data_IF_000750063468
#
_entry.id   IF_000750063468
#
_cell.length_a   1.000
_cell.length_b   1.000
_cell.length_c   1.000
_cell.angle_alpha   90.00
_cell.angle_beta   90.00
_cell.angle_gamma   90.00
#
_symmetry.space_group_name_H-M   'P 1'
#
loop_
_entity.id
_entity.type
_entity.pdbx_description
1 polymer ?
#
# COMPACT_ATOMS: atom_id res chain seq x y z
N UNK A 1 -9.22 -14.59 -8.66
CA UNK A 1 -9.78 -15.20 -8.95
C UNK A 1 -9.11 -16.72 -9.07
N UNK A 2 -8.23 -16.91 -10.00
CA UNK A 2 -7.50 -18.34 -10.03
C UNK A 2 -6.95 -18.82 -8.95
N UNK A 3 -6.10 -17.93 -8.46
CA UNK A 3 -5.03 -18.27 -7.17
C UNK A 3 -5.71 -18.60 -6.07
N UNK A 4 -7.33 -18.12 -5.49
CA UNK A 4 -8.10 -18.38 -4.52
C UNK A 4 -8.65 -19.36 -4.78
N UNK A 5 -9.51 -19.74 -6.09
CA UNK A 5 -9.77 -21.29 -6.31
C UNK A 5 -9.01 -22.35 -6.43
N UNK A 6 -7.97 -22.14 -6.65
CA UNK A 6 -6.56 -23.42 -6.24
C UNK A 6 -6.40 -23.01 -4.70
N UNK A 7 -6.59 -22.39 -3.58
CA UNK A 7 -6.72 -22.47 -2.46
C UNK A 7 -7.30 -23.23 -1.86
N UNK A 8 -8.32 -23.30 -2.27
CA UNK A 8 -9.57 -23.82 -2.20
C UNK A 8 -9.74 -25.34 -2.20
N UNK A 9 -9.04 -25.67 -3.38
CA UNK A 9 -8.75 -26.85 -4.26
C UNK A 9 -8.19 -27.93 -3.62
N UNK A 10 -6.78 -27.24 -2.98
CA UNK A 10 -5.69 -27.36 -2.39
C UNK A 10 -5.82 -28.00 -0.82
N UNK A 11 -7.49 -27.47 -0.22
CA UNK A 11 -8.00 -27.46 1.16
C UNK A 11 -7.15 -26.23 1.93
N UNK A 12 -6.45 -25.45 1.42
CA UNK A 12 -5.86 -24.42 2.39
C UNK A 12 -6.93 -23.34 3.12
N UNK A 13 -6.46 -23.73 4.27
CA UNK A 13 -7.92 -22.99 5.30
C UNK A 13 -7.12 -21.62 5.64
N UNK A 14 -8.46 -20.76 5.27
CA UNK A 14 -9.30 -19.32 5.00
C UNK A 14 -9.51 -18.83 6.07
N UNK A 15 -9.09 -17.49 6.88
CA UNK A 15 -9.99 -17.29 7.66
C UNK A 15 -10.37 -15.59 7.07
N UNK A 16 -11.03 -15.50 7.27
CA UNK A 16 -11.81 -14.51 6.36
C UNK A 16 -12.26 -13.52 8.21
N UNK A 17 -11.91 -11.71 7.76
CA UNK A 17 -12.21 -11.06 9.05
C UNK A 17 -11.21 -11.42 10.21
N UNK A 18 -9.78 -11.49 9.57
CA UNK A 18 -9.32 -11.68 10.63
C UNK A 18 -8.08 -10.99 10.44
N UNK A 19 -7.70 -10.00 11.75
CA UNK A 19 -6.48 -8.81 11.68
C UNK A 19 -5.43 -9.12 12.18
N UNK A 20 -4.33 -8.93 12.18
CA UNK A 20 -3.23 -9.38 12.75
C UNK A 20 -2.51 -8.15 13.64
N UNK A 21 -2.52 -8.14 14.70
CA UNK A 21 -2.15 -7.40 15.71
C UNK A 21 -0.71 -7.52 16.16
N UNK A 22 -0.36 -8.38 16.39
CA UNK A 22 1.34 -8.66 16.58
C UNK A 22 2.03 -9.98 16.52
N UNK A 23 2.86 -10.29 15.93
CA UNK A 23 4.18 -11.45 15.89
C UNK A 23 4.35 -12.27 17.07
N UNK A 24 4.32 -13.21 17.53
CA UNK A 24 4.93 -14.40 18.81
C UNK A 24 5.86 -14.44 18.83
N UNK A 25 6.87 -14.26 19.46
CA UNK A 25 8.41 -14.42 19.48
C UNK A 25 8.83 -14.48 20.32
N UNK A 26 9.80 -14.69 20.69
CA UNK A 26 10.88 -14.98 21.57
C UNK A 26 12.12 -14.33 21.57
N UNK A 27 12.65 -13.40 20.68
CA UNK A 27 13.57 -12.06 20.48
C UNK A 27 14.37 -13.13 19.61
N UNK A 28 14.67 -14.29 19.14
CA UNK A 28 14.93 -15.19 17.96
C UNK A 28 14.25 -16.02 17.25
N UNK A 29 13.54 -16.19 17.69
CA UNK A 29 12.09 -17.12 16.81
C UNK A 29 10.84 -16.76 16.62
N UNK A 30 10.32 -16.45 15.50
CA UNK A 30 8.95 -16.54 15.42
C UNK A 30 7.82 -17.44 15.85
N UNK A 31 6.97 -17.95 16.43
CA UNK A 31 5.82 -18.86 16.77
C UNK A 31 4.51 -18.83 16.35
N UNK A 32 4.32 -17.45 15.25
CA UNK A 32 2.64 -17.58 14.88
C UNK A 32 2.79 -15.73 15.32
N UNK A 33 0.89 -15.87 15.40
CA UNK A 33 0.42 -14.25 15.42
C UNK A 33 -0.53 -14.15 15.93
N UNK A 34 -0.71 -13.40 17.27
CA UNK A 34 -2.02 -12.84 17.94
C UNK A 34 -2.59 -11.94 16.78
N UNK A 35 -3.77 -12.58 16.29
CA UNK A 35 -5.03 -12.36 15.46
C UNK A 35 -6.33 -11.93 16.63
N UNK A 36 -6.66 -10.63 15.80
CA UNK A 36 -8.29 -10.20 15.95
C UNK A 36 -9.39 -10.49 15.44
N UNK A 37 -10.27 -11.34 16.11
CA UNK A 37 -11.69 -11.49 15.51
C UNK A 37 -12.27 -9.86 14.61
N UNK A 38 -12.50 -9.80 13.80
CA UNK A 38 -13.63 -8.77 13.48
C UNK A 38 -14.73 -8.78 13.78
N UNK A 39 -15.32 -9.98 13.83
CA UNK A 39 -16.98 -10.62 14.24
C UNK A 39 -17.03 -10.36 15.79
N UNK A 40 -16.38 -10.48 16.21
CA UNK A 40 -16.52 -10.04 17.89
C UNK A 40 -15.28 -9.66 18.90
N UNK A 41 -14.66 -9.72 17.72
CA UNK A 41 -13.29 -8.79 18.93
C UNK A 41 -12.45 -9.94 19.89
N UNK A 42 -12.78 -11.23 19.26
CA UNK A 42 -11.74 -11.88 20.72
C UNK A 42 -10.64 -12.18 19.44
N UNK A 43 -9.40 -12.12 20.91
CA UNK A 43 -7.94 -11.99 20.50
C UNK A 43 -7.28 -13.87 20.11
N UNK A 44 -6.94 -14.30 18.93
CA UNK A 44 -6.64 -15.60 18.44
C UNK A 44 -5.46 -15.67 18.78
N UNK A 45 -4.48 -16.69 19.27
CA UNK A 45 -3.46 -17.08 18.73
C UNK A 45 -3.25 -18.22 17.51
N UNK A 46 -2.71 -17.96 16.75
CA UNK A 46 -1.73 -18.72 15.47
C UNK A 46 -0.77 -18.94 16.23
N UNK A 47 -0.73 -19.93 16.08
CA UNK A 47 0.43 -20.90 16.44
C UNK A 47 1.05 -21.46 15.06
N UNK A 48 2.23 -21.68 14.65
CA UNK A 48 2.95 -21.79 13.43
C UNK A 48 4.14 -22.12 13.37
N UNK A 49 4.86 -22.83 12.94
CA UNK A 49 6.85 -23.17 12.63
C UNK A 49 7.38 -22.38 11.86
N UNK A 50 6.26 -21.61 10.88
CA UNK A 50 6.78 -20.54 10.05
C UNK A 50 5.65 -19.62 9.59
N UNK A 51 5.49 -18.49 9.83
CA UNK A 51 4.97 -17.32 9.91
C UNK A 51 5.58 -16.62 8.05
N UNK A 52 4.71 -16.42 7.34
CA UNK A 52 5.04 -15.65 6.25
C UNK A 52 3.97 -14.24 5.95
N UNK A 53 4.32 -12.84 6.33
CA UNK A 53 4.09 -12.03 6.15
C UNK A 53 3.71 -11.33 4.16
N UNK A 54 2.76 -11.34 3.66
CA UNK A 54 2.14 -11.06 2.73
C UNK A 54 0.84 -10.42 2.11
N UNK A 55 1.50 -9.14 3.32
CA UNK A 55 0.28 -8.29 3.28
C UNK A 55 0.12 -6.90 2.41
N UNK A 56 0.80 -7.09 1.56
CA UNK A 56 0.86 -6.04 0.57
C UNK A 56 1.73 -4.74 1.10
N UNK A 57 1.30 -3.59 0.45
CA UNK A 57 2.40 -2.03 0.48
C UNK A 57 1.83 -1.32 2.01
N UNK A 58 2.06 -0.50 1.86
CA UNK A 58 1.72 0.74 2.64
C UNK A 58 1.00 1.74 2.37
N UNK A 59 1.36 1.71 1.06
CA UNK A 59 0.42 3.13 -0.15
C UNK A 59 -0.61 3.85 0.70
N UNK A 60 -1.38 3.23 1.20
CA UNK A 60 -2.37 4.26 2.23
C UNK A 60 -2.03 5.21 3.08
N UNK A 61 -0.88 5.28 3.49
CA UNK A 61 -0.62 6.73 4.23
C UNK A 61 -0.38 7.65 3.01
N UNK A 62 -0.53 7.43 1.74
CA UNK A 62 -0.89 8.78 1.41
C UNK A 62 -1.80 9.10 0.59
N UNK A 63 -2.66 10.32 0.86
CA UNK A 63 -4.07 10.95 0.51
C UNK A 63 -4.33 9.98 -1.05
N UNK A 64 -3.61 10.52 -2.32
CA UNK A 64 -3.87 10.43 -3.28
C UNK A 64 -2.95 8.56 -3.11
N UNK A 65 -3.82 7.70 -3.83
CA UNK A 65 -2.79 6.03 -3.66
C UNK A 65 -4.06 4.83 -4.43
N UNK A 66 -3.45 3.95 -5.37
CA UNK A 66 -4.70 3.40 -6.34
C UNK A 66 -4.71 2.19 -5.11
N UNK A 67 -4.04 2.02 -3.81
CA UNK A 67 -3.75 0.84 -3.23
C UNK A 67 -5.09 0.58 -2.71
N UNK A 68 -5.57 -0.51 -2.44
CA UNK A 68 -6.98 -0.98 -1.08
C UNK A 68 -6.48 -0.46 0.27
N UNK A 69 -7.81 -0.34 0.66
CA UNK A 69 -7.43 0.34 1.71
C UNK A 69 -7.23 -0.65 2.97
N UNK A 70 -6.88 -2.31 2.54
CA UNK A 70 -5.66 -3.05 3.16
C UNK A 70 -4.98 -2.48 3.33
N UNK A 71 -3.95 -1.83 2.48
CA UNK A 71 -3.03 -1.90 2.03
C UNK A 71 -2.21 -0.55 3.15
N UNK A 72 -2.20 -0.68 4.46
CA UNK A 72 -1.82 0.57 5.57
C UNK A 72 -0.12 0.19 6.01
N UNK A 73 0.22 -0.98 5.77
CA UNK A 73 1.06 -1.04 6.29
C UNK A 73 1.67 -2.18 7.54
N UNK A 74 0.13 -2.80 7.54
CA UNK A 74 0.15 -3.93 9.13
C UNK A 74 0.76 -5.06 9.13
N UNK A 75 1.31 -5.27 8.07
CA UNK A 75 2.58 -6.55 8.25
C UNK A 75 3.48 -5.84 8.33
N UNK A 76 3.84 -4.79 8.17
CA UNK A 76 5.05 -4.02 8.53
C UNK A 76 5.38 -3.74 9.51
N UNK A 77 4.74 -2.99 10.17
CA UNK A 77 4.33 -2.51 11.79
C UNK A 77 4.45 -3.94 12.41
N UNK A 78 3.58 -4.86 12.16
CA UNK A 78 4.22 -6.44 13.15
C UNK A 78 5.10 -6.44 13.22
N UNK A 79 6.08 -6.44 11.72
CA UNK A 79 7.58 -7.12 11.93
C UNK A 79 7.91 -5.97 12.97
N UNK A 80 8.13 -4.49 12.66
CA UNK A 80 8.95 -3.41 13.39
C UNK A 80 8.67 -3.80 15.03
N UNK A 81 7.65 -4.05 15.48
CA UNK A 81 7.41 -3.84 16.73
C UNK A 81 7.87 -4.66 17.32
N UNK A 82 8.64 -5.74 16.92
CA UNK A 82 9.36 -7.60 17.51
C UNK A 82 10.59 -6.48 17.96
N UNK A 83 11.08 -5.16 17.80
CA UNK A 83 12.43 -4.66 17.91
C UNK A 83 13.61 -5.25 17.46
N UNK A 84 13.62 -6.48 17.04
CA UNK A 84 14.25 -7.08 16.05
C UNK A 84 14.63 -7.77 14.69
N UNK A 85 13.33 -7.50 13.86
CA UNK A 85 13.21 -7.13 12.58
C UNK A 85 13.16 -5.91 12.21
N UNK A 86 14.19 -5.94 11.11
CA UNK A 86 14.74 -4.43 10.16
C UNK A 86 13.19 -4.02 9.29
N UNK A 87 12.93 -3.24 8.85
CA UNK A 87 12.60 -2.93 7.42
C UNK A 87 13.74 -2.14 6.71
N UNK A 88 13.24 -2.07 5.82
CA UNK A 88 14.44 -1.58 4.26
C UNK A 88 13.58 -1.04 3.37
N UNK A 89 14.57 0.27 2.48
CA UNK A 89 13.70 1.06 1.87
C UNK A 89 12.42 1.46 1.91
N UNK A 90 12.47 1.82 3.03
CA UNK A 90 10.74 2.59 3.35
C UNK A 90 10.36 3.78 2.80
N UNK A 91 11.25 4.44 1.94
CA UNK A 91 11.58 5.65 1.18
C UNK A 91 11.45 5.20 0.03
N UNK A 92 11.20 4.11 -0.61
CA UNK A 92 11.56 3.75 -2.03
C UNK A 92 9.98 3.37 -2.41
N UNK A 93 9.11 4.43 -2.64
CA UNK A 93 7.76 4.58 -2.67
C UNK A 93 7.63 4.87 -4.39
N UNK A 94 7.26 4.56 -5.58
CA UNK A 94 6.65 4.63 -6.77
C UNK A 94 5.39 5.45 -6.85
N UNK A 95 5.44 6.68 -7.44
CA UNK A 95 3.89 7.56 -8.23
C UNK A 95 3.81 6.82 -9.49
N UNK A 96 2.36 6.54 -9.64
CA UNK A 96 1.95 6.95 -11.05
C UNK A 96 1.40 7.11 -11.54
N UNK A 97 1.96 8.11 -12.91
CA UNK A 97 1.49 9.16 -13.57
C UNK A 97 -0.08 9.62 -13.61
N UNK A 98 -0.82 8.42 -13.43
CA UNK A 98 -2.06 8.29 -14.11
C UNK A 98 -2.93 7.56 -13.36
N UNK A 99 -3.09 7.98 -12.15
CA UNK A 99 -4.40 7.78 -11.10
C UNK A 99 -6.02 8.84 -11.24
N UNK A 100 -6.65 7.81 -11.47
CA UNK A 100 -7.92 9.81 -12.05
C UNK A 100 -8.20 10.01 -10.56
N UNK A 101 -8.72 11.30 -11.03
CA UNK A 101 -9.51 12.05 -9.85
C UNK A 101 -10.68 12.32 -10.08
N UNK A 102 -11.62 11.85 -8.56
CA UNK A 102 -11.35 11.74 -7.69
C UNK A 102 -11.04 11.04 -7.13
N UNK A 103 -11.37 9.46 -8.06
CA UNK A 103 -11.66 8.09 -7.35
C UNK A 103 -9.77 7.20 -7.24
N UNK A 104 -9.17 8.17 -7.29
CA UNK A 104 -7.55 7.42 -7.61
C UNK A 104 -7.38 6.09 -7.91
N UNK A 105 -8.73 5.49 -8.71
CA UNK A 105 -8.37 4.11 -10.16
C UNK A 105 -7.52 4.49 -10.46
N UNK A 106 -6.33 3.27 -11.26
CA UNK A 106 -5.57 3.63 -12.20
C UNK A 106 -5.65 3.68 -13.25
N UNK A 107 -5.25 4.47 -13.92
CA UNK A 107 -5.67 4.42 -15.68
C UNK A 107 -4.10 3.69 -15.83
N UNK A 108 -4.33 2.35 -16.43
CA UNK A 108 -3.14 1.92 -16.99
C UNK A 108 -2.17 2.40 -17.93
N UNK A 109 -0.82 2.19 -17.46
CA UNK A 109 0.35 2.58 -18.90
C UNK A 109 -0.45 2.42 -20.03
N UNK A 110 -0.71 0.87 -20.18
CA UNK A 110 -1.38 0.73 -21.72
C UNK A 110 -2.15 1.85 -22.06
N UNK A 111 -2.81 3.07 -21.45
CA UNK A 111 -3.48 3.74 -22.41
C UNK A 111 -2.54 4.76 -23.27
N UNK A 112 -1.18 5.07 -22.20
CA UNK A 112 -0.31 5.69 -23.04
C UNK A 112 0.67 5.31 -23.91
N UNK A 113 0.66 3.82 -23.76
CA UNK A 113 1.33 2.47 -24.16
C UNK A 113 0.54 2.52 -25.98
N UNK A 114 -0.68 2.92 -25.87
CA UNK A 114 -1.26 2.58 -27.34
C UNK A 114 -1.09 3.80 -27.86
N UNK A 115 -0.71 5.25 -26.95
CA UNK A 115 -0.72 6.63 -28.16
C UNK A 115 -1.48 7.25 -27.25
N UNK A 116 -1.61 6.89 -25.74
CA UNK A 116 -2.46 8.42 -24.95
C UNK A 116 -1.85 9.17 -24.95
N UNK A 117 -1.89 10.47 -24.59
CA UNK A 117 -1.47 11.83 -24.40
C UNK A 117 -1.88 12.69 -23.23
N UNK A 118 -0.88 13.41 -22.48
CA UNK A 118 -1.19 14.45 -21.11
C UNK A 118 -1.35 15.89 -21.87
N UNK A 119 -2.37 16.46 -21.67
CA UNK A 119 -2.58 17.43 -21.68
C UNK A 119 -2.79 18.15 -20.52
N UNK A 120 -2.59 19.42 -20.41
CA UNK A 120 -3.14 20.99 -19.48
C UNK A 120 -4.08 21.56 -19.51
N UNK A 121 -4.27 22.63 -18.81
CA UNK A 121 -5.31 23.28 -18.34
C UNK A 121 -5.86 23.98 -19.71
N UNK A 122 -4.91 24.16 -20.22
CA UNK A 122 -4.92 24.62 -21.91
C UNK A 122 -5.24 23.85 -23.51
N UNK A 123 -5.30 22.25 -22.52
CA UNK A 123 -5.53 21.11 -23.66
C UNK A 123 -4.11 20.88 -24.63
N UNK A 124 -2.69 21.76 -23.93
CA UNK A 124 -1.68 21.48 -24.06
C UNK A 124 -1.15 20.28 -23.92
N UNK A 125 0.06 19.54 -25.40
CA UNK A 125 0.32 18.49 -25.07
C UNK A 125 1.91 18.74 -24.29
N UNK A 126 2.27 18.79 -22.96
CA UNK A 126 3.53 19.55 -22.61
C UNK A 126 4.55 18.26 -22.12
N UNK A 127 4.21 17.00 -22.76
CA UNK A 127 5.38 15.77 -22.28
C UNK A 127 6.59 16.36 -23.18
N UNK A 128 6.32 16.22 -24.49
CA UNK A 128 7.44 16.29 -24.98
C UNK A 128 8.19 17.76 -24.93
N UNK A 129 8.06 19.05 -24.11
CA UNK A 129 8.86 19.96 -23.79
C UNK A 129 9.95 19.79 -22.70
N UNK A 130 9.63 18.38 -21.72
CA UNK A 130 10.43 18.39 -20.56
C UNK A 130 11.20 17.03 -21.40
N UNK A 131 10.46 15.93 -21.78
CA UNK A 131 11.05 14.53 -22.05
C UNK A 131 10.72 14.70 -23.81
N UNK A 132 12.23 15.54 -25.23
CA UNK A 132 11.29 15.31 -26.28
C UNK A 132 11.54 13.65 -26.99
N UNK A 133 12.21 12.76 -26.51
CA UNK A 133 12.18 11.77 -27.10
C UNK A 133 11.20 10.64 -26.66
N UNK A 134 11.26 10.47 -25.81
CA UNK A 134 9.65 9.36 -24.99
C UNK A 134 8.59 10.09 -25.01
N UNK A 135 8.47 11.20 -24.61
CA UNK A 135 7.24 11.70 -24.25
C UNK A 135 6.56 11.27 -23.08
N UNK A 136 5.13 10.87 -23.32
CA UNK A 136 4.68 9.87 -22.24
C UNK A 136 4.87 8.63 -21.59
N UNK A 137 5.93 8.16 -22.64
CA UNK A 137 6.70 6.30 -22.66
C UNK A 137 7.53 6.57 -21.77
N UNK A 138 8.21 7.57 -21.37
CA UNK A 138 9.25 7.93 -20.09
C UNK A 138 8.63 7.10 -19.21
N UNK A 139 9.84 6.87 -18.23
CA UNK A 139 9.50 5.92 -17.11
C UNK A 139 8.57 6.79 -16.28
N UNK A 140 7.86 5.75 -15.49
CA UNK A 140 7.03 6.48 -14.42
C UNK A 140 7.13 7.37 -13.60
N UNK A 141 8.42 7.52 -12.89
CA UNK A 141 9.16 8.51 -12.02
C UNK A 141 9.37 10.03 -12.75
N UNK A 142 9.57 9.60 -13.97
CA UNK A 142 10.29 10.68 -14.48
C UNK A 142 8.61 11.35 -14.83
N UNK A 143 7.78 10.62 -15.52
CA UNK A 143 6.10 11.28 -16.34
C UNK A 143 5.94 12.08 -14.66
N UNK A 144 5.68 11.09 -13.88
CA UNK A 144 5.06 11.85 -12.21
C UNK A 144 5.69 13.02 -11.42
N UNK A 145 7.24 13.18 -12.12
CA UNK A 145 7.81 14.35 -11.64
C UNK A 145 7.61 15.60 -12.93
N UNK A 146 7.21 15.16 -13.86
CA UNK A 146 7.25 16.43 -15.30
C UNK A 146 5.59 17.17 -14.55
N UNK A 147 4.49 16.24 -14.76
CA UNK A 147 3.29 16.35 -14.48
C UNK A 147 3.35 16.96 -13.39
N UNK A 148 3.57 17.08 -12.08
CA UNK A 148 3.76 17.43 -10.87
C UNK A 148 4.39 18.86 -10.84
N UNK A 149 5.58 19.15 -11.64
CA UNK A 149 6.25 20.48 -12.23
C UNK A 149 5.58 21.24 -12.76
N UNK A 150 4.95 20.42 -13.68
CA UNK A 150 3.97 21.06 -14.83
C UNK A 150 2.67 21.76 -13.92
N UNK A 151 2.21 21.10 -13.06
CA UNK A 151 1.23 21.47 -12.39
C UNK A 151 1.44 22.65 -11.28
N UNK A 152 2.96 22.38 -10.44
CA UNK A 152 3.12 23.40 -9.84
C UNK A 152 3.53 25.20 -10.63
N UNK A 153 3.47 24.54 -11.52
CA UNK A 153 3.80 26.04 -12.50
C UNK A 153 2.85 26.58 -12.77
N UNK A 154 1.36 26.06 -12.36
CA UNK A 154 0.44 26.35 -12.98
C UNK A 154 -0.82 26.10 -13.65
N UNK A 155 -0.41 25.13 -14.79
CA UNK A 155 -0.90 24.58 -15.52
C UNK A 155 -1.91 23.81 -15.21
N UNK A 156 -1.56 23.06 -14.28
CA UNK A 156 -2.69 22.12 -13.71
C UNK A 156 -4.78 22.80 -13.83
N UNK A 157 -5.32 21.99 -13.79
CA UNK A 157 -6.32 21.74 -14.11
C UNK A 157 -7.14 22.10 -12.27
N UNK A 158 -7.79 23.00 -11.84
CA UNK A 158 -8.21 23.38 -10.66
C UNK A 158 -9.50 22.62 -10.26
N UNK A 159 -9.52 21.74 -9.18
CA UNK A 159 -10.79 20.81 -8.96
C UNK A 159 -10.89 21.02 -7.49
N UNK A 160 -12.12 20.86 -6.56
CA UNK A 160 -12.33 20.32 -4.90
C UNK A 160 -11.73 18.97 -4.53
N UNK A 161 -11.07 17.74 -5.67
CA UNK A 161 -10.47 17.20 -5.18
C UNK A 161 -8.96 17.46 -5.45
N UNK A 162 -8.23 18.35 -6.09
CA UNK A 162 -7.04 18.75 -6.26
C UNK A 162 -6.53 19.00 -7.45
N UNK A 163 -5.51 19.58 -7.73
CA UNK A 163 -5.19 19.85 -9.11
C UNK A 163 -5.06 18.60 -9.96
N UNK A 164 -5.36 18.89 -10.90
CA UNK A 164 -5.18 17.53 -12.14
C UNK A 164 -5.10 17.82 -13.52
N UNK A 165 -4.22 16.59 -14.44
CA UNK A 165 -3.98 16.62 -15.69
C UNK A 165 -5.17 16.50 -16.25
N UNK A 166 -5.07 16.20 -17.73
CA UNK A 166 -6.12 15.72 -18.52
C UNK A 166 -5.19 14.48 -19.31
N UNK A 167 -5.75 12.80 -19.40
CA UNK A 167 -5.22 12.06 -20.27
C UNK A 167 -5.83 11.93 -21.37
N UNK A 168 -5.60 12.27 -22.81
CA UNK A 168 -6.31 12.11 -23.71
C UNK A 168 -6.29 10.49 -24.62
N UNK A 169 -7.36 9.88 -24.97
CA UNK A 169 -6.97 8.59 -25.16
C UNK A 169 -8.27 9.02 -27.05
N UNK A 170 -8.79 9.87 -26.61
CA UNK A 170 -10.55 9.72 -27.94
C UNK A 170 -9.78 9.61 -29.21
N UNK A 171 -8.42 9.90 -29.50
CA UNK A 171 -8.39 9.68 -31.11
C UNK A 171 -7.61 8.37 -31.26
N UNK A 172 -7.59 7.62 -30.57
CA UNK A 172 -7.35 5.87 -30.95
C UNK A 172 -8.73 5.67 -31.24
N UNK A 173 -9.88 6.05 -31.29
CA UNK A 173 -11.31 5.42 -31.48
C UNK A 173 -12.10 4.80 -30.75
N UNK A 174 -13.24 5.03 -30.85
CA UNK A 174 -14.17 3.93 -30.04
C UNK A 174 -14.16 2.58 -30.00
N UNK A 175 -13.85 1.99 -31.28
CA UNK A 175 -13.14 0.45 -31.29
C UNK A 175 -11.82 -0.14 -30.53
N UNK A 176 -11.47 0.84 -30.77
CA UNK A 176 -9.45 0.68 -29.55
C UNK A 176 -10.03 0.76 -27.98
N UNK A 177 -11.02 1.64 -28.22
CA UNK A 177 -11.00 1.97 -26.45
C UNK A 177 -11.98 0.84 -25.88
N UNK A 178 -13.39 0.28 -26.73
CA UNK A 178 -14.21 -0.26 -26.22
C UNK A 178 -13.61 -1.60 -26.03
N UNK A 179 -12.61 -2.37 -27.01
CA UNK A 179 -12.09 -3.55 -27.04
C UNK A 179 -10.62 -3.66 -26.33
N UNK A 180 -9.74 -2.94 -26.62
CA UNK A 180 -8.38 -3.30 -26.16
C UNK A 180 -7.79 -2.29 -24.65
N UNK A 181 -9.05 -1.32 -24.68
CA UNK A 181 -8.74 -0.14 -23.07
C UNK A 181 -9.88 -0.60 -22.42
N UNK A 182 -11.17 -1.91 -22.93
CA UNK A 182 -12.24 -2.13 -22.32
C UNK A 182 -12.52 -1.57 -21.13
N UNK A 183 -11.55 -2.43 -19.91
CA UNK A 183 -11.51 -1.90 -18.58
C UNK A 183 -11.65 -0.68 -17.93
N UNK A 184 -10.67 0.38 -18.94
CA UNK A 184 -10.38 1.76 -19.11
C UNK A 184 -12.01 2.67 -19.12
N UNK A 185 -12.43 1.88 -19.99
CA UNK A 185 -13.68 2.47 -20.50
C UNK A 185 -14.57 2.18 -19.47
N UNK A 186 -14.84 0.86 -18.60
CA UNK A 186 -15.56 0.43 -17.63
C UNK A 186 -15.25 1.08 -16.52
N UNK A 187 -14.14 1.71 -15.97
CA UNK A 187 -13.74 2.47 -14.78
C UNK A 187 -14.10 3.69 -15.33
N UNK A 188 -13.84 4.25 -16.60
CA UNK A 188 -14.50 5.72 -16.66
C UNK A 188 -15.81 6.37 -16.70
N UNK A 189 -16.74 5.57 -17.21
CA UNK A 189 -18.00 5.07 -17.53
C UNK A 189 -18.52 4.99 -16.08
N UNK A 190 -18.18 4.03 -15.00
CA UNK A 190 -19.09 3.62 -13.68
C UNK A 190 -18.50 4.01 -12.93
N UNK A 191 -17.58 4.64 -12.70
CA UNK A 191 -16.69 5.12 -11.44
C UNK A 191 -16.27 6.83 -11.53
N UNK A 192 -15.99 7.15 -12.80
CA UNK A 192 -15.73 8.54 -13.05
C UNK A 192 -17.30 9.01 -13.65
N UNK A 193 -17.91 8.92 -14.39
CA UNK A 193 -18.79 9.21 -15.37
C UNK A 193 -18.69 9.89 -15.95
N UNK A 194 -17.50 9.83 -16.92
CA UNK A 194 -17.09 10.44 -18.07
C UNK A 194 -16.82 9.22 -19.17
N UNK A 195 -17.11 9.64 -20.09
CA UNK A 195 -17.08 8.93 -21.66
C UNK A 195 -15.56 9.47 -22.15
N UNK A 196 -14.51 8.03 -22.03
CA UNK A 196 -13.17 8.13 -22.54
C UNK A 196 -13.37 8.63 -24.37
N UNK A 197 -14.26 8.69 -24.94
CA UNK A 197 -14.13 8.21 -26.65
C UNK A 197 -14.58 9.42 -26.84
N UNK A 198 -15.48 10.37 -25.72
CA UNK A 198 -15.42 11.87 -26.40
C UNK A 198 -15.15 12.84 -25.42
N UNK A 199 -14.26 12.38 -23.85
CA UNK A 199 -14.05 13.35 -22.95
C UNK A 199 -12.87 13.40 -22.62
N UNK A 200 -12.21 13.56 -21.89
CA UNK A 200 -10.73 13.75 -21.53
C UNK A 200 -10.82 12.95 -19.84
N UNK A 201 -9.61 12.34 -19.57
CA UNK A 201 -9.94 11.88 -18.26
C UNK A 201 -8.93 12.13 -17.54
N UNK A 202 -9.60 12.70 -16.62
CA UNK A 202 -8.81 13.61 -15.17
C UNK A 202 -8.17 12.91 -14.42
N UNK A 203 -6.61 13.30 -14.30
CA UNK A 203 -5.59 12.29 -13.88
C UNK A 203 -4.71 13.20 -12.67
N UNK A 204 -4.09 12.74 -11.81
CA UNK A 204 -2.95 13.00 -10.99
C UNK A 204 -1.79 12.09 -11.02
N UNK A 205 -0.65 12.25 -10.78
CA UNK A 205 0.46 11.39 -9.89
C UNK A 205 -0.20 10.67 -9.07
N UNK A 206 -0.63 10.03 -8.97
CA UNK A 206 -0.87 8.91 -7.17
C UNK A 206 0.09 7.95 -7.14
N UNK A 207 0.42 8.08 -5.55
CA UNK A 207 0.71 6.73 -5.23
C UNK A 207 0.58 5.18 -5.45
N UNK A 208 1.29 4.44 -5.71
CA UNK A 208 0.98 2.67 -6.39
C UNK A 208 2.02 1.87 -6.09
N UNK A 209 2.81 1.30 -5.72
CA UNK A 209 3.60 0.63 -4.97
C UNK A 209 4.91 0.80 -3.92
N UNK A 210 5.13 0.12 -3.45
CA UNK A 210 5.87 0.65 -2.38
C UNK A 210 7.10 -0.87 -2.20
N UNK A 211 8.23 -0.16 -2.75
CA UNK A 211 9.40 -1.11 -3.30
C UNK A 211 9.91 -1.52 -1.50
N UNK A 212 9.49 -0.75 -0.45
CA UNK A 212 10.56 -1.03 0.82
C UNK A 212 9.42 -2.03 1.09
N UNK A 213 9.77 -2.59 2.47
CA UNK A 213 9.11 -3.83 3.32
C UNK A 213 10.14 -4.38 4.79
N UNK A 214 9.40 -5.62 5.07
CA UNK A 214 10.50 -6.19 5.96
C UNK A 214 11.77 -6.73 5.28
N UNK A 215 12.69 -6.65 5.30
CA UNK A 215 14.08 -7.07 5.25
C UNK A 215 13.81 -8.37 4.94
N UNK A 216 14.29 -9.10 3.90
CA UNK A 216 14.53 -10.83 4.02
C UNK A 216 16.19 -10.77 3.02
N UNK A 217 16.64 -11.93 3.34
CA UNK A 217 17.68 -12.14 2.43
C UNK A 217 16.74 -13.00 1.29
N UNK A 218 17.37 -13.20 0.34
CA UNK A 218 17.07 -14.23 -1.22
C UNK A 218 16.28 -15.35 -1.15
N UNK A 219 15.78 -15.61 -0.02
CA UNK A 219 15.11 -16.86 0.58
C UNK A 219 13.66 -16.88 0.79
N UNK A 220 13.35 -15.41 1.09
CA UNK A 220 12.63 -14.93 1.79
C UNK A 220 12.50 -14.85 3.68
N UNK A 221 13.50 -15.20 4.20
CA UNK A 221 13.64 -15.18 5.26
C UNK A 221 14.16 -13.74 5.99
N UNK A 222 12.76 -13.67 6.58
CA UNK A 222 13.22 -11.96 7.34
C UNK A 222 14.65 -12.03 8.39
N UNK A 223 15.15 -10.88 7.98
CA UNK A 223 16.03 -10.77 9.19
C UNK A 223 15.45 -10.55 10.62
N UNK A 224 16.48 -11.06 11.70
CA UNK A 224 16.23 -10.92 12.98
C UNK A 224 15.38 -12.16 13.81
N UNK A 225 14.44 -12.82 12.73
CA UNK A 225 13.70 -13.81 13.48
C UNK A 225 13.92 -14.79 12.27
N UNK A 226 14.21 -16.18 13.39
CA UNK A 226 13.87 -17.12 12.74
C UNK A 226 12.32 -17.89 12.42
N UNK A 227 12.10 -18.81 11.57
CA UNK A 227 10.47 -19.06 11.02
C UNK A 227 9.79 -18.04 10.45
N UNK A 228 9.68 -16.38 10.40
CA UNK A 228 9.62 -15.64 9.74
C UNK A 228 10.05 -15.31 8.31
N UNK A 229 9.08 -15.39 7.62
CA UNK A 229 9.25 -14.93 5.82
C UNK A 229 8.39 -14.03 5.55
N UNK A 230 8.74 -13.28 4.39
CA UNK A 230 7.76 -12.33 3.83
C UNK A 230 7.85 -12.14 2.19
N UNK A 231 6.72 -12.39 1.57
CA UNK A 231 6.81 -11.91 0.06
C UNK A 231 6.34 -10.85 -0.58
N UNK A 232 6.29 -11.11 -1.68
CA UNK A 232 5.32 -9.58 -2.40
C UNK A 232 5.83 -8.30 -1.78
N UNK A 233 4.65 -7.53 -2.65
CA UNK A 233 5.18 -5.96 -2.04
C UNK A 233 5.26 -5.92 -0.70
N UNK A 234 5.09 -6.94 0.34
CA UNK A 234 5.42 -6.62 1.93
C UNK A 234 6.67 -6.96 2.29
N UNK A 235 7.18 -7.47 0.74
CA UNK A 235 9.42 -7.77 1.25
C UNK A 235 9.73 -6.65 0.95
N UNK A 236 10.95 -6.39 1.45
CA UNK A 236 11.95 -5.78 0.78
C UNK A 236 13.66 -6.42 0.64
N UNK A 237 13.79 -6.68 -0.64
CA UNK A 237 14.63 -7.90 -1.03
C UNK A 237 15.42 -6.92 -2.28
N UNK A 238 15.30 -5.55 -2.43
CA UNK A 238 16.25 -5.02 -3.37
C UNK A 238 15.66 -5.01 -5.10
N UNK A 239 14.84 -5.93 -5.40
CA UNK A 239 14.23 -6.21 -6.31
C UNK A 239 14.35 -4.70 -7.35
N UNK A 240 13.09 -3.99 -7.09
CA UNK A 240 12.90 -3.03 -8.05
C UNK A 240 13.63 -1.51 -7.76
N UNK A 241 14.44 -1.41 -6.77
CA UNK A 241 15.04 0.08 -6.64
C UNK A 241 13.99 0.93 -6.72
N UNK A 242 14.26 1.85 -6.86
CA UNK A 242 13.22 3.01 -7.07
C UNK A 242 12.06 3.46 -7.94
N UNK A 243 11.80 2.29 -8.71
CA UNK A 243 11.30 2.67 -9.74
C UNK A 243 10.72 1.01 -10.72
N UNK A 244 9.96 0.53 -9.35
CA UNK A 244 9.17 -0.77 -10.20
C UNK A 244 8.53 -0.53 -11.70
N UNK A 245 9.27 -1.60 -12.69
CA UNK A 245 8.73 -1.67 -14.18
C UNK A 245 7.30 -1.92 -14.34
N UNK A 246 6.59 -2.02 -15.50
CA UNK A 246 5.58 -2.05 -15.49
C UNK A 246 4.85 -3.80 -15.37
N UNK A 247 4.03 -4.35 -15.19
CA UNK A 247 3.86 -5.92 -15.24
C UNK A 247 4.73 -6.41 -13.96
N UNK A 248 5.63 -6.06 -13.52
CA UNK A 248 6.91 -6.76 -12.38
C UNK A 248 6.04 -7.05 -11.16
N UNK A 249 5.48 -6.28 -10.29
CA UNK A 249 4.84 -6.64 -9.10
C UNK A 249 4.01 -8.09 -9.31
N UNK A 250 3.07 -8.24 -10.52
CA UNK A 250 2.31 -9.55 -10.76
C UNK A 250 3.60 -10.52 -10.94
N UNK A 251 4.39 -10.58 -11.36
CA UNK A 251 5.73 -11.39 -11.72
C UNK A 251 6.38 -11.62 -10.28
N UNK A 252 6.36 -10.36 -9.44
CA UNK A 252 7.26 -10.51 -8.47
C UNK A 252 6.03 -11.54 -7.51
N UNK A 253 4.89 -11.12 -7.41
CA UNK A 253 4.17 -12.34 -6.15
C UNK A 253 4.06 -13.37 -7.04
N UNK A 254 3.62 -13.77 -7.92
CA UNK A 254 3.58 -15.19 -8.67
C UNK A 254 4.57 -16.10 -8.13
N UNK A 255 6.06 -15.31 -8.76
CA UNK A 255 7.41 -16.32 -8.73
C UNK A 255 7.99 -16.24 -6.86
N UNK A 256 8.32 -14.93 -6.48
CA UNK A 256 8.34 -15.14 -4.93
C UNK A 256 7.69 -16.05 -4.19
N UNK A 257 5.69 -15.91 -4.41
CA UNK A 257 5.21 -17.02 -3.82
C UNK A 257 5.65 -18.54 -3.98
N UNK A 258 6.11 -18.56 -4.93
CA UNK A 258 5.83 -20.14 -5.22
C UNK A 258 7.72 -20.53 -4.98
N UNK A 259 8.41 -19.51 -5.11
CA UNK A 259 10.03 -19.73 -4.56
C UNK A 259 9.70 -19.24 -3.65
N UNK A 260 9.48 -18.90 -2.19
CA UNK A 260 9.46 -18.44 -0.82
C UNK A 260 8.62 -19.98 -0.12
N UNK A 261 7.53 -20.11 -1.09
CA UNK A 261 6.82 -21.26 -0.12
C UNK A 261 7.96 -22.81 -0.47
N UNK A 262 8.77 -22.87 -1.64
CA UNK A 262 9.20 -23.73 -1.55
C UNK A 262 10.63 -23.70 -0.27
N UNK A 263 10.74 -22.82 -0.15
CA UNK A 263 11.97 -22.68 0.77
C UNK A 263 11.63 -22.14 2.45
N UNK A 264 10.01 -22.53 2.54
CA UNK A 264 8.95 -22.58 3.76
C UNK A 264 8.94 -23.92 3.87
N UNK A 265 8.99 -24.54 3.06
CA UNK A 265 8.79 -26.13 2.84
C UNK A 265 10.33 -26.79 3.58
N UNK A 266 11.15 -26.51 3.15
CA UNK A 266 12.70 -26.68 3.58
C UNK A 266 12.85 -26.37 4.92
N UNK A 267 12.36 -25.37 4.88
CA UNK A 267 12.98 -24.57 6.56
C UNK A 267 11.87 -25.52 7.52
N UNK A 268 10.47 -25.95 6.58
CA UNK A 268 9.71 -27.13 7.85
C UNK A 268 9.93 -28.39 8.03
N UNK A 269 10.74 -28.65 7.04
CA UNK A 269 11.44 -30.10 7.33
C UNK A 269 12.36 -30.32 8.24
N UNK A 270 13.61 -29.53 8.49
CA UNK A 270 14.45 -29.34 9.23
C UNK A 270 14.22 -28.42 10.56
N UNK A 271 12.91 -28.29 11.00
CA UNK A 271 12.92 -27.45 11.78
C UNK A 271 12.03 -28.24 12.95
N UNK A 272 12.46 -28.11 14.04
CA UNK A 272 11.84 -28.44 15.33
C UNK A 272 9.95 -28.00 15.86
N UNK A 273 9.24 -28.47 16.88
CA UNK A 273 8.50 -27.53 16.98
C UNK A 273 8.84 -27.17 18.12
N UNK A 274 9.49 -26.12 18.21
CA UNK A 274 9.61 -25.19 19.49
C UNK A 274 8.43 -24.41 20.01
N UNK A 275 7.45 -24.50 20.52
CA UNK A 275 6.23 -24.06 21.25
C UNK A 275 6.97 -23.41 22.99
N UNK A 276 5.98 -22.20 23.29
CA UNK A 276 6.79 -21.70 24.06
C UNK A 276 5.40 -21.02 24.81
N UNK A 277 4.92 -21.17 25.93
CA UNK A 277 3.70 -20.65 26.72
C UNK A 277 3.65 -19.21 26.58
N UNK A 278 5.27 -18.66 27.24
CA UNK A 278 5.13 -17.08 27.78
C UNK A 278 4.99 -16.45 26.82
N UNK A 279 5.94 -16.73 25.35
CA UNK A 279 5.58 -15.62 24.45
C UNK A 279 4.23 -15.36 24.03
N UNK A 280 3.28 -16.35 24.07
CA UNK A 280 2.15 -16.13 23.48
C UNK A 280 1.57 -15.87 24.62
N UNK A 281 1.27 -15.64 25.65
CA UNK A 281 0.72 -15.09 27.02
C UNK A 281 1.42 -13.18 26.82
N UNK A 282 2.45 -13.54 26.97
CA UNK A 282 3.01 -11.93 26.74
C UNK A 282 2.63 -10.64 25.55
N UNK A 283 2.72 -11.79 23.89
CA UNK A 283 1.89 -11.07 22.67
C UNK A 283 0.72 -10.84 23.14
N UNK A 284 -0.29 -11.78 23.28
CA UNK A 284 -1.54 -11.00 23.70
C UNK A 284 -1.53 -10.39 24.80
N UNK A 285 -1.05 -10.31 26.29
CA UNK A 285 -1.35 -9.31 27.11
C UNK A 285 -0.85 -7.63 26.44
N UNK A 286 0.22 -7.71 25.96
CA UNK A 286 0.22 -6.16 24.92
C UNK A 286 -0.64 -6.08 24.08
N UNK A 287 -1.21 -6.69 22.96
CA UNK A 287 -2.17 -6.33 22.30
C UNK A 287 -3.54 -5.81 23.03
N UNK A 288 -3.93 -6.96 24.24
CA UNK A 288 -5.39 -6.22 24.87
C UNK A 288 -4.99 -5.02 25.67
N UNK A 289 -3.89 -5.08 25.90
CA UNK A 289 -3.82 -3.68 26.76
C UNK A 289 -3.40 -2.64 25.87
N UNK A 290 -2.96 -2.35 24.75
CA UNK A 290 -3.29 -1.80 23.69
C UNK A 290 -4.35 -1.15 23.37
N UNK A 291 -5.38 -2.24 22.60
CA UNK A 291 -6.77 -2.09 22.75
C UNK A 291 -7.50 -1.29 23.60
N UNK A 292 -6.99 -2.21 25.20
CA UNK A 292 -7.41 -1.24 26.29
C UNK A 292 -7.33 0.29 26.72
N UNK A 293 -5.85 0.40 26.06
CA UNK A 293 -5.72 1.91 26.37
C UNK A 293 -6.06 2.54 25.43
N UNK A 294 -6.26 2.14 23.90
CA UNK A 294 -7.51 3.25 23.17
C UNK A 294 -8.91 2.97 23.40
N UNK A 295 -9.69 1.89 24.19
CA UNK A 295 -10.56 1.78 24.79
C UNK A 295 -10.64 3.29 25.95
N UNK A 296 -9.76 3.37 26.72
CA UNK A 296 -9.86 4.41 27.82
C UNK A 296 -9.98 5.54 27.36
N UNK A 297 -9.33 5.51 25.99
CA UNK A 297 -10.13 7.27 25.71
C UNK A 297 -10.82 7.35 25.23
N UNK A 298 -12.11 6.87 25.37
CA UNK A 298 -13.79 7.11 24.59
C UNK A 298 -14.18 8.32 24.51
N UNK A 299 -13.56 8.93 25.73
CA UNK A 299 -14.19 10.43 25.48
C UNK A 299 -13.09 11.38 24.97
N UNK A 300 -12.32 10.92 24.31
CA UNK A 300 -11.00 12.05 23.61
C UNK A 300 -12.06 12.63 22.73
N UNK A 301 -11.12 14.56 22.36
CA UNK A 301 -11.59 14.95 21.64
C UNK A 301 -11.12 14.36 19.93
N UNK A 302 -10.43 13.79 19.63
CA UNK A 302 -9.63 13.53 18.58
C UNK A 302 -10.45 12.72 17.86
N UNK A 303 -10.82 12.72 16.25
CA UNK A 303 -11.27 12.11 15.60
C UNK A 303 -9.99 11.33 14.82
N UNK A 304 -10.33 9.90 15.06
CA UNK A 304 -8.92 8.95 14.10
C UNK A 304 -9.05 9.58 12.54
N UNK A 305 -9.89 9.71 12.26
CA UNK A 305 -10.01 9.80 10.31
C UNK A 305 -9.49 11.10 9.99
N UNK A 306 -9.65 12.18 11.00
CA UNK A 306 -9.59 13.65 10.74
C UNK A 306 -7.91 13.35 10.94
N UNK A 307 -7.38 12.55 12.21
CA UNK A 307 -5.80 12.48 11.96
C UNK A 307 -5.08 11.46 10.76
N UNK A 308 -5.79 10.64 10.67
CA UNK A 308 -5.45 10.10 9.19
C UNK A 308 -5.66 10.34 8.06
N UNK A 309 -6.54 11.71 7.89
CA UNK A 309 -6.40 12.43 6.66
C UNK A 309 -5.44 13.53 6.62
N UNK A 310 -5.58 14.34 8.06
CA UNK A 310 -3.85 14.78 8.10
C UNK A 310 -2.36 14.30 7.84
N UNK A 311 -2.50 13.05 8.43
CA UNK A 311 -1.10 11.90 8.29
C UNK A 311 -0.93 11.91 6.40
N UNK A 312 -2.08 11.54 5.70
CA UNK A 312 -1.77 11.59 4.46
C UNK A 312 -1.79 12.47 3.92
N UNK A 313 -2.11 13.83 4.15
CA UNK A 313 -1.82 15.28 3.45
C UNK A 313 -0.24 15.41 3.38
N UNK A 314 0.32 15.31 5.19
CA UNK A 314 1.66 15.53 5.62
C UNK A 314 2.67 14.26 4.66
N UNK A 315 2.11 13.09 4.30
CA UNK A 315 2.90 12.43 3.35
C UNK A 315 2.69 12.98 1.81
N UNK A 316 1.83 13.20 1.74
CA UNK A 316 1.50 13.86 0.17
C UNK A 316 2.37 15.56 -0.08
N UNK A 317 2.40 16.06 0.95
CA UNK A 317 3.14 17.14 0.33
C UNK A 317 4.58 17.18 1.02
N UNK A 318 5.18 16.47 1.94
CA UNK A 318 6.34 16.45 2.67
C UNK A 318 7.41 15.65 2.48
N UNK A 319 6.99 14.75 1.86
CA UNK A 319 7.49 12.95 1.59
C UNK A 319 6.31 12.61 0.20
N UNK A 320 6.18 13.67 -0.53
CA UNK A 320 5.73 13.00 -1.72
C UNK A 320 6.64 12.95 -3.03
N UNK A 321 6.80 13.49 -4.23
CA UNK A 321 7.56 13.04 -5.25
C UNK A 321 8.96 13.61 -5.39
N UNK A 322 8.50 14.84 -4.93
CA UNK A 322 9.91 16.15 -4.22
C UNK A 322 10.32 16.33 -2.95
N UNK A 323 11.23 15.64 -2.82
CA UNK A 323 11.29 15.65 -1.43
C UNK A 323 13.07 16.68 -1.20
N UNK A 324 13.20 17.10 -0.12
CA UNK A 324 14.37 17.84 0.51
C UNK A 324 14.84 17.50 1.58
N UNK A 325 15.76 17.91 2.71
CA UNK A 325 15.81 17.87 3.60
C UNK A 325 14.84 18.79 4.79
N UNK A 326 14.48 19.75 4.28
CA UNK A 326 13.52 20.89 4.83
C UNK A 326 12.48 20.46 4.91
N UNK A 327 11.37 19.93 4.16
CA UNK A 327 10.19 19.75 3.75
C UNK A 327 10.14 18.24 4.04
N UNK A 328 10.81 17.28 4.60
CA UNK A 328 11.36 15.88 5.05
C UNK A 328 11.48 16.38 7.06
N UNK A 329 11.82 16.81 7.04
CA UNK A 329 11.80 17.53 8.80
C UNK A 329 11.03 17.64 9.03
N UNK A 330 9.85 18.48 8.53
CA UNK A 330 8.73 19.42 8.52
C UNK A 330 7.76 18.45 8.73
N UNK A 331 7.94 17.29 7.47
CA UNK A 331 6.96 16.34 8.06
C UNK A 331 7.23 15.40 8.85
N UNK A 332 8.47 14.87 9.53
CA UNK A 332 8.54 14.41 10.55
C UNK A 332 8.12 15.07 11.97
N UNK A 333 7.79 16.45 12.29
CA UNK A 333 7.66 17.18 13.13
C UNK A 333 6.42 17.13 13.37
N UNK A 334 5.68 17.31 12.31
CA UNK A 334 4.60 17.49 11.90
C UNK A 334 3.85 15.58 12.43
N UNK A 335 4.06 14.62 11.89
CA UNK A 335 4.00 13.61 12.11
C UNK A 335 3.80 13.08 13.88
N UNK A 336 5.17 13.87 14.47
CA UNK A 336 5.05 13.41 15.82
C UNK A 336 4.35 14.37 16.51
N UNK A 337 3.65 15.42 16.03
CA UNK A 337 2.76 16.04 16.74
C UNK A 337 1.05 15.45 16.43
N UNK A 338 1.27 14.78 15.31
CA UNK A 338 -0.02 13.84 15.53
C UNK A 338 0.10 12.63 16.26
N UNK A 339 1.24 11.83 16.11
CA UNK A 339 1.17 10.81 17.17
C UNK A 339 0.94 11.13 18.39
N UNK A 340 1.01 12.74 18.65
CA UNK A 340 1.29 12.71 20.14
C UNK A 340 -0.37 12.94 20.74
N UNK A 341 -1.34 13.72 19.76
CA UNK A 341 -2.48 13.73 19.19
C UNK A 341 -3.30 12.36 19.29
N UNK A 342 -2.90 11.19 18.37
CA UNK A 342 -3.31 10.25 18.33
C UNK A 342 -4.16 9.65 19.94
N UNK A 343 -3.06 9.78 20.35
CA UNK A 343 -3.37 9.17 22.28
C UNK A 343 -4.40 10.13 22.85
N UNK A 344 -5.16 11.03 22.21
CA UNK A 344 -6.59 11.31 22.24
C UNK A 344 -7.86 11.00 21.29
N UNK A 345 -7.78 10.18 21.02
CA UNK A 345 -8.47 9.89 19.47
C UNK A 345 -9.96 9.25 20.73
N UNK A 346 -11.00 9.77 20.57
CA UNK A 346 -12.25 9.65 21.01
C UNK A 346 -12.69 8.06 19.97
N UNK A 347 -13.64 7.09 20.95
CA UNK A 347 -14.25 6.28 19.86
C UNK A 347 -15.88 6.37 20.53
N UNK A 348 -16.46 6.34 19.15
CA UNK A 348 -17.97 6.38 19.12
C UNK A 348 -18.57 5.03 19.13
N UNK A 349 -17.60 4.11 17.97
CA UNK A 349 -18.30 3.05 18.09
C UNK A 349 -18.36 1.73 19.27
N UNK A 350 -18.74 0.93 18.94
CA UNK A 350 -18.63 -0.17 19.77
C UNK A 350 -17.45 -1.07 19.73
N UNK A 351 -17.27 -1.31 20.72
CA UNK A 351 -15.38 -1.89 20.78
C UNK A 351 -15.63 -3.47 20.80
N UNK A 352 -16.77 -4.22 20.35
CA UNK A 352 -16.69 -5.53 20.22
C UNK A 352 -16.90 -5.90 18.85
N UNK A 353 -15.89 -6.40 18.21
CA UNK A 353 -16.40 -7.01 17.06
C UNK A 353 -15.51 -5.92 15.51
N UNK A 354 -16.03 -5.48 14.53
CA UNK A 354 -15.25 -4.60 13.81
C UNK A 354 -15.95 -2.97 13.95
N UNK A 355 -15.25 -2.42 14.29
CA UNK A 355 -14.75 -1.07 14.99
C UNK A 355 -13.99 0.02 13.78
N UNK A 356 -14.59 0.63 13.08
CA UNK A 356 -13.37 1.43 12.05
C UNK A 356 -12.58 2.23 12.48
N UNK A 357 -13.26 2.67 13.94
CA UNK A 357 -12.03 3.44 14.48
C UNK A 357 -10.82 2.52 14.68
N UNK A 358 -10.98 1.46 15.64
CA UNK A 358 -10.25 0.53 16.19
C UNK A 358 -9.23 0.15 15.02
N UNK A 359 -10.20 -0.31 13.92
CA UNK A 359 -9.33 -0.90 12.58
C UNK A 359 -7.76 0.10 12.19
#
# INVERSE_FOLDING_TARGET
NTLDSKCLQYGVEIHDRMQAEALIHDGERCMGAIVRSLRDGELVAYIAKATLIATGGYGRIYRATTNAIICDGGGQICALNTGVVPLGNMEAIQFHPTGSVPTDILMTEGCRGDGGTLLDVNEYRFMPDYEPEKAELASRDVVSRRMTEHMRKGFGVKSPYGDHLWLDIRHLGEHHITTKLREIYDICTHFLGVNPIHQLIPVRPTQHYSMGGVRTDKDGHAYGLKGLFAAGEAACWDLHGFNRLGGNSLAETVVSGRYIGSKMVEYLKGSESVFKTEPVNDARKLVAKTIDDIISCRNGKENCFDLRNAMQDIMMDDVGIFRNAKDLQNGVDRLLELSERAKHIGLHGSVKGFTPELS
#
